data_IF_748150503097
#
_entry.id   IF_748150503097
#
_cell.length_a   1.000
_cell.length_b   1.000
_cell.length_c   1.000
_cell.angle_alpha   90.00
_cell.angle_beta   90.00
_cell.angle_gamma   90.00
#
_symmetry.space_group_name_H-M   'P 1'
#
loop_
_entity.id
_entity.type
_entity.pdbx_description
1 polymer ?
#
# COMPACT_ATOMS: atom_id res chain seq x y z
N UNK A 1 38.80 -38.10 13.78
CA UNK A 1 38.24 -36.81 14.12
C UNK A 1 36.99 -36.35 12.98
N UNK A 2 35.43 -36.55 13.33
CA UNK A 2 34.54 -36.06 11.89
C UNK A 2 34.49 -34.62 12.23
N UNK A 3 35.29 -33.94 11.00
CA UNK A 3 34.92 -32.82 10.91
C UNK A 3 33.51 -32.08 10.64
N UNK A 4 33.27 -31.59 11.13
CA UNK A 4 31.81 -30.58 10.98
C UNK A 4 31.36 -30.25 9.38
N UNK A 5 30.76 -30.81 9.12
CA UNK A 5 30.63 -30.46 7.64
C UNK A 5 29.69 -29.15 7.21
N UNK A 6 30.36 -27.90 7.37
CA UNK A 6 30.14 -26.54 7.09
C UNK A 6 31.38 -26.29 6.23
N UNK A 7 31.27 -25.89 4.90
CA UNK A 7 32.31 -25.88 3.80
C UNK A 7 32.64 -24.42 3.80
N UNK A 8 34.03 -24.59 3.72
CA UNK A 8 34.65 -23.09 4.15
C UNK A 8 33.77 -21.88 3.48
N UNK A 9 33.05 -22.08 2.30
CA UNK A 9 32.21 -21.28 1.61
C UNK A 9 31.35 -21.09 2.45
N UNK A 10 30.80 -22.03 2.99
CA UNK A 10 29.43 -21.17 4.19
C UNK A 10 29.75 -20.69 5.23
N UNK A 11 30.75 -20.73 6.15
CA UNK A 11 32.01 -20.06 6.49
C UNK A 11 32.29 -18.61 6.07
N UNK A 12 32.10 -18.61 5.42
CA UNK A 12 33.10 -17.30 4.33
C UNK A 12 31.57 -16.37 4.26
N UNK A 13 30.92 -16.93 3.56
CA UNK A 13 29.28 -16.32 2.95
C UNK A 13 28.66 -16.44 4.17
N UNK A 14 28.21 -17.10 5.36
CA UNK A 14 28.05 -17.08 6.49
C UNK A 14 27.88 -16.23 7.25
N UNK A 15 28.85 -15.30 7.27
CA UNK A 15 29.16 -13.77 7.92
C UNK A 15 29.08 -12.86 6.85
N UNK A 16 28.79 -13.06 5.43
CA UNK A 16 28.29 -11.81 4.53
C UNK A 16 26.62 -11.39 5.05
N UNK A 17 26.77 -10.25 5.60
CA UNK A 17 25.36 -9.49 5.76
C UNK A 17 24.96 -9.22 4.44
N UNK A 18 23.48 -10.39 4.39
CA UNK A 18 22.38 -10.53 2.83
C UNK A 18 22.23 -8.86 2.47
N UNK A 19 22.70 -8.71 1.42
CA UNK A 19 22.55 -6.95 1.01
C UNK A 19 20.86 -6.94 1.20
N UNK A 20 20.60 -6.01 1.12
CA UNK A 20 18.99 -5.27 0.82
C UNK A 20 18.65 -5.53 -0.51
N UNK A 21 19.64 -5.53 -1.47
CA UNK A 21 19.44 -6.40 -2.95
C UNK A 21 19.11 -7.68 -2.78
N UNK A 22 19.55 -8.18 -2.05
CA UNK A 22 19.61 -9.61 -2.39
C UNK A 22 18.10 -10.42 -1.64
N UNK A 23 17.72 -9.18 -0.04
CA UNK A 23 16.41 -9.72 -0.37
C UNK A 23 15.47 -9.67 -0.56
N UNK A 24 15.53 -8.06 -1.78
CA UNK A 24 14.46 -7.83 -2.79
C UNK A 24 14.29 -8.77 -3.36
N UNK A 25 15.35 -9.46 -3.94
CA UNK A 25 15.60 -10.26 -5.11
C UNK A 25 14.76 -11.91 -5.04
N UNK A 26 14.95 -11.92 -3.60
CA UNK A 26 13.79 -13.36 -3.18
C UNK A 26 12.30 -12.53 -2.95
N UNK A 27 12.68 -11.18 -2.17
CA UNK A 27 10.75 -11.41 -2.28
C UNK A 27 10.41 -11.53 -3.71
N UNK A 28 11.00 -11.32 -4.20
CA UNK A 28 10.41 -10.56 -6.02
C UNK A 28 10.13 -12.23 -6.22
N UNK A 29 10.83 -13.43 -6.64
CA UNK A 29 10.91 -14.42 -6.93
C UNK A 29 9.64 -15.40 -5.79
N UNK A 30 9.62 -14.96 -4.46
CA UNK A 30 8.31 -15.09 -3.36
C UNK A 30 7.00 -14.93 -4.11
N UNK A 31 6.85 -13.79 -4.57
CA UNK A 31 5.70 -12.41 -5.06
C UNK A 31 5.19 -13.58 -6.07
N UNK A 32 6.48 -13.61 -7.41
CA UNK A 32 6.29 -14.39 -8.61
C UNK A 32 5.37 -15.99 -8.82
N UNK A 33 6.43 -16.42 -7.94
CA UNK A 33 6.26 -18.05 -7.63
C UNK A 33 4.54 -17.96 -7.26
N UNK A 34 3.96 -17.13 -6.14
CA UNK A 34 2.88 -17.00 -5.18
C UNK A 34 1.62 -16.88 -6.60
N UNK A 35 2.43 -15.81 -7.42
CA UNK A 35 1.33 -15.22 -8.74
C UNK A 35 1.04 -16.58 -9.84
N UNK A 36 1.68 -16.74 -10.24
CA UNK A 36 2.12 -18.28 -11.16
C UNK A 36 1.40 -19.10 -10.21
N UNK A 37 1.41 -19.54 -9.20
CA UNK A 37 0.23 -20.60 -8.08
C UNK A 37 -1.44 -20.49 -9.01
N UNK A 38 -1.58 -18.89 -8.16
CA UNK A 38 -3.06 -18.64 -8.66
C UNK A 38 -3.37 -18.65 -9.56
N UNK A 39 -2.32 -17.87 -11.01
CA UNK A 39 -2.86 -18.68 -12.58
C UNK A 39 -3.10 -19.89 -12.54
N UNK A 40 -2.19 -21.00 -12.22
CA UNK A 40 -2.68 -22.35 -11.96
C UNK A 40 -3.58 -22.89 -11.37
N UNK A 41 -3.55 -22.68 -10.64
CA UNK A 41 -5.51 -22.83 -9.77
C UNK A 41 -6.82 -22.40 -10.51
N UNK A 42 -6.35 -21.38 -10.48
CA UNK A 42 -7.57 -20.59 -11.78
C UNK A 42 -8.23 -21.45 -12.48
N UNK A 43 -6.60 -21.54 -13.79
CA UNK A 43 -6.62 -22.37 -15.04
C UNK A 43 -7.59 -23.58 -14.58
N UNK A 44 -6.71 -24.32 -13.73
CA UNK A 44 -7.15 -25.96 -13.08
C UNK A 44 -8.65 -25.84 -12.83
N UNK A 45 -9.38 -24.43 -11.80
CA UNK A 45 -10.76 -24.50 -11.87
C UNK A 45 -11.63 -24.08 -12.66
N UNK A 46 -10.74 -23.60 -13.62
CA UNK A 46 -11.92 -23.44 -15.09
C UNK A 46 -11.93 -24.51 -15.79
N UNK A 47 -10.80 -25.06 -15.73
CA UNK A 47 -10.45 -26.82 -16.61
C UNK A 47 -11.61 -27.60 -15.48
N UNK A 48 -11.93 -27.52 -14.25
CA UNK A 48 -12.97 -28.58 -13.83
C UNK A 48 -14.16 -27.81 -13.65
N UNK A 49 -14.19 -26.95 -14.01
CA UNK A 49 -15.84 -26.42 -14.09
C UNK A 49 -16.22 -26.55 -15.62
N UNK A 50 -15.47 -26.52 -16.43
CA UNK A 50 -15.93 -26.84 -17.76
C UNK A 50 -16.11 -28.49 -17.73
N UNK A 51 -15.47 -29.55 -17.10
CA UNK A 51 -15.37 -30.65 -17.17
C UNK A 51 -16.47 -30.82 -16.17
N UNK A 52 -17.02 -30.15 -15.00
CA UNK A 52 -18.22 -30.62 -13.99
C UNK A 52 -19.24 -29.80 -14.64
N UNK A 53 -19.51 -28.83 -15.60
CA UNK A 53 -20.91 -28.53 -15.92
C UNK A 53 -21.05 -29.07 -16.94
N UNK A 54 -20.07 -30.12 -17.73
CA UNK A 54 -20.72 -31.21 -19.14
C UNK A 54 -21.12 -32.46 -18.77
N UNK A 55 -21.89 -32.89 -17.62
CA UNK A 55 -22.08 -34.51 -17.19
C UNK A 55 -23.32 -34.39 -17.22
N UNK A 56 -24.37 -33.41 -16.27
CA UNK A 56 -25.74 -33.61 -15.47
C UNK A 56 -26.97 -33.06 -16.31
N UNK A 57 -26.76 -32.31 -17.45
CA UNK A 57 -27.95 -31.48 -17.72
C UNK A 57 -28.02 -31.33 -19.68
N UNK A 58 -27.26 -31.40 -20.35
CA UNK A 58 -27.01 -31.16 -22.01
C UNK A 58 -26.71 -32.27 -22.61
N UNK A 59 -27.56 -33.74 -22.44
CA UNK A 59 -27.05 -34.74 -22.78
C UNK A 59 -28.51 -35.79 -23.81
N UNK A 60 -29.68 -34.48 -23.71
CA UNK A 60 -30.47 -35.01 -23.92
C UNK A 60 -31.21 -34.43 -25.62
N UNK A 61 -30.53 -33.29 -25.56
CA UNK A 61 -30.66 -32.59 -26.95
C UNK A 61 -29.66 -31.26 -26.83
N UNK A 62 -28.32 -31.63 -27.24
CA UNK A 62 -27.08 -30.40 -27.44
C UNK A 62 -27.40 -28.98 -27.79
N UNK A 63 -28.36 -28.67 -27.29
CA UNK A 63 -28.67 -27.27 -27.84
C UNK A 63 -27.94 -26.02 -27.11
N UNK A 64 -26.80 -25.26 -27.05
CA UNK A 64 -26.41 -24.27 -26.18
C UNK A 64 -27.68 -23.43 -25.77
N UNK A 65 -26.99 -22.33 -25.01
CA UNK A 65 -27.91 -21.30 -24.41
C UNK A 65 -28.63 -20.15 -25.63
N UNK A 66 -27.92 -20.11 -26.45
CA UNK A 66 -27.88 -19.37 -27.62
C UNK A 66 -29.22 -20.24 -28.44
N UNK A 67 -28.89 -21.86 -28.51
CA UNK A 67 -30.03 -22.22 -29.42
C UNK A 67 -31.33 -22.33 -28.70
N UNK A 68 -31.15 -22.34 -27.67
CA UNK A 68 -32.72 -21.93 -26.66
C UNK A 68 -32.90 -20.49 -27.14
N UNK A 69 -32.79 -19.53 -26.52
CA UNK A 69 -33.16 -18.10 -26.99
C UNK A 69 -33.24 -17.56 -28.44
N UNK A 70 -32.28 -18.64 -29.44
CA UNK A 70 -33.71 -18.20 -30.73
C UNK A 70 -34.42 -19.32 -31.03
N UNK A 71 -34.64 -20.34 -30.49
CA UNK A 71 -35.88 -20.93 -30.67
C UNK A 71 -37.05 -19.91 -29.80
N UNK A 72 -36.94 -19.82 -28.84
CA UNK A 72 -38.28 -18.47 -28.28
C UNK A 72 -38.16 -17.63 -29.09
N UNK A 73 -37.37 -16.91 -29.62
CA UNK A 73 -37.83 -15.67 -30.57
C UNK A 73 -38.54 -16.14 -31.94
N UNK A 74 -38.33 -17.70 -31.70
CA UNK A 74 -39.02 -17.66 -33.33
C UNK A 74 -40.32 -18.72 -33.32
N UNK A 75 -40.73 -19.31 -31.46
CA UNK A 75 -42.00 -19.59 -31.21
C UNK A 75 -42.85 -18.47 -30.83
N UNK A 76 -42.78 -17.52 -30.40
CA UNK A 76 -43.08 -16.36 -30.02
C UNK A 76 -43.77 -15.20 -31.06
N UNK A 77 -43.66 -15.92 -32.48
CA UNK A 77 -44.27 -15.22 -33.69
C UNK A 77 -46.23 -15.81 -34.09
N UNK A 78 -47.03 -15.76 -32.94
CA UNK A 78 -48.13 -15.77 -33.01
C UNK A 78 -48.72 -14.50 -32.28
N UNK A 79 -49.42 -14.10 -33.05
CA UNK A 79 -50.16 -12.46 -32.96
C UNK A 79 -50.79 -12.26 -31.63
N UNK A 80 -51.11 -12.47 -30.79
CA UNK A 80 -51.92 -12.48 -29.82
C UNK A 80 -51.77 -11.44 -28.48
N UNK A 81 -50.20 -11.32 -28.31
CA UNK A 81 -49.87 -11.15 -26.87
C UNK A 81 -49.35 -9.36 -26.82
N UNK A 82 -49.21 -8.63 -28.13
CA UNK A 82 -49.35 -7.22 -28.03
C UNK A 82 -50.14 -5.86 -27.48
N UNK A 83 -51.35 -6.77 -27.15
CA UNK A 83 -52.34 -6.03 -27.25
C UNK A 83 -52.66 -5.97 -25.28
N UNK A 84 -52.15 -6.90 -24.47
CA UNK A 84 -52.18 -6.94 -23.27
C UNK A 84 -51.07 -6.29 -22.48
N UNK A 85 -50.01 -6.19 -23.22
CA UNK A 85 -48.49 -5.19 -22.70
C UNK A 85 -48.89 -3.16 -22.88
N UNK A 86 -49.36 -3.21 -23.74
CA UNK A 86 -49.82 -1.74 -23.85
C UNK A 86 -50.75 -0.95 -22.29
N UNK A 87 -51.26 -1.86 -22.12
CA UNK A 87 -52.45 -1.56 -21.07
C UNK A 87 -52.10 -1.60 -19.94
N UNK A 88 -51.38 -2.59 -19.60
CA UNK A 88 -50.29 -2.63 -18.34
C UNK A 88 -49.17 -1.64 -18.04
N UNK A 89 -48.66 -0.61 -19.13
CA UNK A 89 -47.55 -0.27 -19.05
C UNK A 89 -48.28 1.36 -19.11
N UNK A 90 -49.13 1.66 -19.46
CA UNK A 90 -49.93 3.06 -18.77
C UNK A 90 -50.23 2.79 -17.37
N UNK A 91 -50.75 2.01 -16.74
CA UNK A 91 -51.16 2.03 -15.66
C UNK A 91 -50.01 1.83 -14.28
N UNK A 92 -48.43 1.33 -14.98
CA UNK A 92 -47.46 1.43 -14.12
C UNK A 92 -46.41 3.12 -14.13
N UNK A 93 -47.19 3.95 -15.34
CA UNK A 93 -46.12 5.02 -15.45
C UNK A 93 -46.74 6.04 -14.54
N UNK A 94 -48.17 6.39 -13.73
CA UNK A 94 -49.12 7.32 -12.94
C UNK A 94 -48.57 7.21 -11.60
N UNK A 95 -48.35 5.64 -10.69
CA UNK A 95 -47.90 5.28 -9.89
C UNK A 95 -46.38 5.57 -9.41
N UNK A 96 -45.67 6.97 -9.98
CA UNK A 96 -44.60 6.81 -10.27
C UNK A 96 -44.01 8.25 -9.62
N UNK A 97 -44.88 9.37 -9.65
CA UNK A 97 -44.78 10.86 -9.23
C UNK A 97 -44.90 10.92 -7.87
N UNK A 98 -45.91 9.80 -6.98
CA UNK A 98 -45.97 10.76 -5.69
C UNK A 98 -44.78 9.91 -4.35
N UNK A 99 -43.96 8.88 -5.20
CA UNK A 99 -42.57 8.34 -3.98
C UNK A 99 -41.62 9.59 -3.54
N UNK A 100 -41.73 10.28 -2.55
CA UNK A 100 -40.74 11.11 -1.78
C UNK A 100 -39.50 10.51 -2.34
N UNK A 101 -38.45 11.77 -3.35
CA UNK A 101 -37.35 11.08 -4.00
C UNK A 101 -36.25 10.61 -2.04
N UNK A 102 -36.61 9.80 -1.98
CA UNK A 102 -35.68 9.18 -1.32
C UNK A 102 -34.45 9.35 -2.01
N UNK A 103 -33.58 10.07 -1.60
CA UNK A 103 -32.18 10.15 -2.24
C UNK A 103 -31.55 8.72 -2.13
N UNK A 104 -31.07 7.74 -3.12
CA UNK A 104 -30.60 6.74 -2.51
C UNK A 104 -29.29 6.77 -2.08
N UNK A 105 -28.88 6.35 -0.81
CA UNK A 105 -27.53 6.78 -0.52
C UNK A 105 -26.45 6.75 -1.75
N UNK A 106 -25.61 7.55 -1.81
CA UNK A 106 -24.51 7.81 -2.56
C UNK A 106 -23.80 6.10 -2.84
N UNK A 107 -23.73 5.33 -3.56
CA UNK A 107 -23.05 3.78 -3.78
C UNK A 107 -21.86 4.10 -3.86
N UNK A 108 -20.86 5.14 -3.45
CA UNK A 108 -19.52 5.48 -3.13
C UNK A 108 -19.55 5.92 -1.43
N UNK A 109 -20.98 6.24 -1.04
CA UNK A 109 -20.56 6.80 0.27
C UNK A 109 -19.75 6.18 1.08
N UNK A 110 -19.35 4.39 1.44
CA UNK A 110 -18.95 3.62 1.97
C UNK A 110 -17.43 3.98 2.10
N UNK A 111 -16.87 4.04 0.25
CA UNK A 111 -15.66 4.71 -0.34
C UNK A 111 -15.14 5.52 -0.26
N UNK A 112 -15.89 6.66 -0.41
CA UNK A 112 -16.02 7.96 0.23
C UNK A 112 -15.18 7.99 1.89
N UNK A 113 -15.85 7.39 2.31
CA UNK A 113 -15.53 7.36 4.01
C UNK A 113 -14.44 7.07 4.15
N UNK A 114 -14.08 5.47 3.65
CA UNK A 114 -12.77 4.63 4.09
C UNK A 114 -11.70 5.55 3.29
N UNK A 115 -11.96 6.23 2.29
CA UNK A 115 -11.19 7.09 1.32
C UNK A 115 -10.57 8.34 2.71
N UNK A 116 -11.61 9.04 3.11
CA UNK A 116 -10.68 10.37 4.00
C UNK A 116 -10.11 9.18 5.24
N UNK A 117 -10.39 8.28 5.50
CA UNK A 117 -9.67 7.40 6.82
C UNK A 117 -8.24 7.32 6.34
N UNK A 118 -8.34 6.64 5.09
CA UNK A 118 -6.77 6.33 4.61
C UNK A 118 -5.97 7.50 4.58
N UNK A 119 -6.61 8.30 3.77
CA UNK A 119 -5.72 10.00 3.62
C UNK A 119 -5.42 10.36 4.87
N UNK A 120 -6.06 10.02 6.40
CA UNK A 120 -5.72 10.85 7.40
C UNK A 120 -4.77 10.09 7.87
N UNK A 121 -4.94 8.23 7.90
CA UNK A 121 -3.58 7.65 8.59
C UNK A 121 -2.62 7.87 7.62
N UNK A 122 -2.36 7.80 5.85
CA UNK A 122 -0.94 7.99 5.11
C UNK A 122 -0.07 9.15 5.64
N UNK A 123 -1.17 10.82 6.36
CA UNK A 123 -0.79 11.35 6.36
C UNK A 123 0.23 11.99 7.83
N UNK A 124 -0.46 10.96 8.76
CA UNK A 124 0.07 10.59 10.10
C UNK A 124 1.02 9.76 9.96
N UNK A 125 0.92 8.68 9.45
CA UNK A 125 2.72 7.81 8.95
C UNK A 125 3.63 9.05 8.17
N UNK A 126 3.24 9.83 7.65
CA UNK A 126 4.64 10.78 6.48
C UNK A 126 5.13 11.54 7.74
N UNK A 127 4.05 12.13 8.72
CA UNK A 127 4.86 13.15 9.38
C UNK A 127 5.44 12.21 10.74
N UNK A 128 4.95 11.26 10.87
CA UNK A 128 6.20 10.16 11.66
C UNK A 128 7.17 9.87 11.38
N UNK A 129 7.21 9.38 10.18
CA UNK A 129 8.49 8.99 9.40
C UNK A 129 9.38 10.36 9.63
N UNK A 130 8.42 11.68 8.80
CA UNK A 130 9.39 13.08 8.97
C UNK A 130 9.84 13.37 10.77
N UNK A 131 9.20 12.98 11.27
CA UNK A 131 9.53 13.75 13.26
C UNK A 131 11.23 12.26 13.41
N UNK A 132 10.83 11.48 12.93
CA UNK A 132 11.92 10.57 13.04
C UNK A 132 13.07 10.76 12.46
N UNK A 133 13.28 11.24 11.36
CA UNK A 133 14.00 11.74 10.77
C UNK A 133 15.21 12.87 10.75
N UNK A 134 13.97 13.61 11.55
CA UNK A 134 14.71 15.22 12.17
C UNK A 134 14.86 14.80 13.54
N UNK A 135 14.78 14.22 14.03
CA UNK A 135 15.23 13.70 15.64
C UNK A 135 16.61 12.72 15.05
N UNK A 136 17.05 11.59 14.07
CA UNK A 136 18.31 11.62 13.70
C UNK A 136 19.24 12.84 13.59
N UNK A 137 18.61 13.40 12.08
CA UNK A 137 19.41 14.82 11.95
C UNK A 137 19.60 15.64 13.14
N UNK A 138 19.22 16.49 14.27
CA UNK A 138 19.80 16.88 15.04
C UNK A 138 20.34 16.27 15.97
N UNK A 139 20.17 14.58 16.18
CA UNK A 139 21.44 14.22 16.58
C UNK A 139 22.55 14.06 16.17
N UNK A 140 22.61 13.98 15.25
CA UNK A 140 23.86 13.83 13.67
C UNK A 140 24.58 15.19 14.39
N UNK A 141 23.75 16.18 13.85
CA UNK A 141 23.89 17.50 13.93
C UNK A 141 24.40 18.18 15.38
N UNK A 142 24.58 17.80 16.29
CA UNK A 142 24.85 18.22 17.52
C UNK A 142 26.13 17.36 17.56
N UNK A 143 26.18 15.94 17.50
CA UNK A 143 27.14 15.16 17.54
C UNK A 143 28.40 15.65 16.82
N UNK A 144 28.43 16.00 15.44
CA UNK A 144 29.04 17.21 14.36
C UNK A 144 29.39 18.65 15.27
N UNK A 145 28.14 19.42 15.59
CA UNK A 145 28.78 20.43 16.64
C UNK A 145 29.63 20.08 18.13
N UNK A 146 29.58 18.94 18.72
CA UNK A 146 30.45 18.29 19.95
C UNK A 146 32.03 18.42 19.11
N UNK A 147 32.15 17.45 17.79
CA UNK A 147 33.09 16.98 17.16
C UNK A 147 33.85 17.86 17.03
N UNK A 148 33.18 19.04 16.55
CA UNK A 148 33.78 20.52 16.02
C UNK A 148 34.05 20.79 17.03
N UNK A 149 34.08 21.27 18.14
CA UNK A 149 34.47 21.73 19.54
C UNK A 149 35.38 21.07 20.54
N UNK A 150 35.28 20.11 19.98
CA UNK A 150 36.30 18.54 20.57
C UNK A 150 37.42 19.02 20.03
N UNK A 151 37.68 18.86 18.52
CA UNK A 151 39.04 19.16 17.19
C UNK A 151 39.47 20.66 17.51
N UNK A 152 38.61 21.48 17.97
CA UNK A 152 39.19 23.28 17.85
C UNK A 152 40.47 23.55 18.83
N UNK A 153 41.19 23.56 17.52
CA UNK A 153 42.67 24.09 18.19
C UNK A 153 43.07 25.47 18.02
N UNK A 154 43.63 26.02 18.44
CA UNK A 154 44.49 27.45 18.31
C UNK A 154 45.18 27.63 17.39
N UNK A 155 45.58 28.61 16.74
CA UNK A 155 46.37 28.65 15.74
C UNK A 155 47.82 28.00 15.89
N UNK A 156 48.22 27.85 17.23
CA UNK A 156 49.66 27.23 17.27
C UNK A 156 49.10 25.68 17.55
N UNK A 157 47.90 24.96 16.98
CA UNK A 157 47.71 24.00 17.12
C UNK A 157 47.16 23.38 18.55
N UNK A 158 46.99 24.01 20.05
CA UNK A 158 46.97 23.18 21.01
C UNK A 158 45.53 23.03 21.17
N UNK A 159 44.84 22.11 21.83
CA UNK A 159 43.16 22.06 21.92
C UNK A 159 42.84 23.34 22.57
N UNK A 160 41.48 23.81 22.55
CA UNK A 160 40.90 24.74 23.40
C UNK A 160 40.09 24.29 24.24
N UNK A 161 41.04 24.56 25.57
CA UNK A 161 40.26 24.02 26.47
C UNK A 161 39.46 25.17 26.95
N UNK A 162 37.71 25.00 27.27
CA UNK A 162 37.19 26.08 27.90
C UNK A 162 36.94 25.94 29.41
N UNK A 163 37.48 27.63 29.92
CA UNK A 163 38.19 27.76 31.11
C UNK A 163 36.92 28.51 31.80
N UNK A 164 36.66 28.05 32.55
CA UNK A 164 35.02 28.70 33.29
C UNK A 164 35.39 30.22 33.88
N UNK A 165 36.69 30.06 34.03
CA UNK A 165 37.52 31.10 34.70
C UNK A 165 37.53 32.75 33.51
N UNK A 166 38.21 32.05 32.31
CA UNK A 166 38.57 32.54 31.65
C UNK A 166 36.86 33.51 31.06
N UNK A 167 36.08 32.24 30.66
CA UNK A 167 34.89 33.11 30.15
C UNK A 167 34.01 34.42 30.90
N UNK A 168 34.09 33.96 32.50
CA UNK A 168 33.82 34.70 33.45
C UNK A 168 34.72 35.79 33.44
N UNK A 169 35.47 36.13 33.43
CA UNK A 169 36.76 37.33 32.91
C UNK A 169 36.76 38.20 31.86
N UNK A 170 36.07 37.39 30.83
CA UNK A 170 35.97 37.64 29.39
C UNK A 170 34.79 38.64 29.50
N UNK A 171 33.42 38.14 30.23
CA UNK A 171 32.01 38.35 30.14
C UNK A 171 32.32 39.83 30.67
N UNK A 172 32.49 39.68 31.98
CA UNK A 172 32.75 40.99 33.18
C UNK A 172 33.88 41.97 32.59
N UNK A 173 34.30 41.66 31.67
CA UNK A 173 35.41 42.98 30.93
C UNK A 173 34.27 43.71 29.81
N UNK A 174 33.91 42.50 29.13
CA UNK A 174 32.80 43.19 27.60
C UNK A 174 31.85 44.44 28.92
N UNK A 175 31.18 43.57 29.59
CA UNK A 175 29.93 44.44 30.17
C UNK A 175 30.60 45.43 30.63
N UNK A 176 31.64 45.73 31.24
CA UNK A 176 32.12 47.41 31.61
C UNK A 176 32.42 47.76 30.54
N UNK A 177 33.00 47.21 29.39
CA UNK A 177 33.20 48.32 27.91
C UNK A 177 31.88 48.93 27.30
N UNK A 178 30.68 48.05 28.20
CA UNK A 178 29.60 48.85 27.34
C UNK A 178 28.74 49.76 27.99
N UNK A 179 29.24 49.31 29.27
CA UNK A 179 28.63 50.49 30.44
C UNK A 179 29.93 51.81 30.70
N UNK A 180 30.80 51.54 29.84
CA UNK A 180 31.94 52.78 29.92
C UNK A 180 31.43 53.06 28.40
N UNK A 181 30.49 53.18 27.52
CA UNK A 181 30.08 53.71 26.19
C UNK A 181 28.90 54.55 26.63
#
# INVERSE_FOLDING_TARGET
MRGSGLSIERFIKGKAQRSKSDAKSKKKSIIYKAQRRRQYEKVKKCEKRSVSIGEDADKATGLTFYDRFFSDLKSSKEDEELKEVEARVEKCQDERVERKHVMKPDPFFKAKKKAAVTKVEKQRVYLDKQKRVQATEKKVTARKKRHVKLSQRTATGQPVVKNHIHDILSRLQAEKKQDDK
#
